data_IF_827385529581
#
_entry.id   IF_827385529581
#
_cell.length_a   1.000
_cell.length_b   1.000
_cell.length_c   1.000
_cell.angle_alpha   90.00
_cell.angle_beta   90.00
_cell.angle_gamma   90.00
#
_symmetry.space_group_name_H-M   'P 1'
#
loop_
_entity.id
_entity.type
_entity.pdbx_description
1 polymer ?
#
# COMPACT_ATOMS: atom_id res chain seq x y z
N UNK A 1 -29.45 13.13 1.04
CA UNK A 1 -28.20 12.27 1.06
C UNK A 1 -27.00 13.62 0.59
N UNK A 2 -27.17 14.73 -0.29
CA UNK A 2 -26.24 15.46 -0.49
C UNK A 2 -26.17 16.63 0.72
N UNK A 3 -26.95 16.96 1.93
CA UNK A 3 -26.56 17.96 2.45
C UNK A 3 -25.41 17.78 3.82
N UNK A 4 -25.09 16.09 3.62
CA UNK A 4 -24.17 15.97 4.84
C UNK A 4 -22.59 16.38 4.50
N UNK A 5 -22.21 16.78 5.29
CA UNK A 5 -21.01 17.53 4.91
C UNK A 5 -19.93 16.64 4.75
N UNK A 6 -20.15 15.10 5.51
CA UNK A 6 -19.22 14.34 5.48
C UNK A 6 -19.36 13.76 4.00
N UNK A 7 -20.31 13.62 3.03
CA UNK A 7 -20.63 13.06 1.84
C UNK A 7 -20.44 14.22 0.98
N UNK A 8 -20.23 15.03 1.20
CA UNK A 8 -19.80 16.17 0.40
C UNK A 8 -18.52 16.43 -0.02
N UNK A 9 -17.83 16.16 1.20
CA UNK A 9 -15.75 16.28 1.33
C UNK A 9 -15.29 15.18 0.82
N UNK A 10 -16.21 13.86 0.91
CA UNK A 10 -16.00 12.43 0.73
C UNK A 10 -15.70 12.45 -0.99
N UNK A 11 -16.95 12.69 -1.51
CA UNK A 11 -17.27 13.10 -3.04
C UNK A 11 -15.89 14.01 -3.72
N UNK A 12 -15.66 15.20 -2.87
CA UNK A 12 -14.82 16.02 -3.47
C UNK A 12 -13.06 15.34 -3.79
N UNK A 13 -13.11 14.66 -2.39
CA UNK A 13 -11.89 13.95 -2.62
C UNK A 13 -11.90 13.00 -3.67
N UNK A 14 -12.67 12.10 -3.28
CA UNK A 14 -12.75 11.26 -4.85
C UNK A 14 -12.49 12.23 -6.46
N UNK A 15 -12.97 12.60 -6.41
CA UNK A 15 -12.60 14.03 -7.68
C UNK A 15 -11.59 14.02 -7.92
N UNK A 16 -10.92 15.39 -6.83
CA UNK A 16 -9.00 15.00 -6.54
C UNK A 16 -8.79 14.02 -7.05
N UNK A 17 -8.77 12.70 -6.05
CA UNK A 17 -7.80 11.73 -6.42
C UNK A 17 -7.67 11.24 -7.87
N UNK A 18 -9.54 10.83 -8.85
CA UNK A 18 -9.31 10.90 -9.65
C UNK A 18 -8.37 11.45 -10.64
N UNK A 19 -8.67 13.13 -10.61
CA UNK A 19 -8.13 13.97 -11.48
C UNK A 19 -6.93 13.67 -11.26
N UNK A 20 -5.71 13.48 -10.02
CA UNK A 20 -4.53 13.46 -10.04
C UNK A 20 -3.93 12.18 -10.56
N UNK A 21 -5.05 10.71 -10.64
CA UNK A 21 -4.70 9.89 -10.77
C UNK A 21 -4.81 9.79 -12.84
N UNK A 22 -5.43 11.17 -13.13
CA UNK A 22 -6.16 10.83 -14.85
C UNK A 22 -4.76 11.80 -15.46
N UNK A 23 -4.24 12.48 -14.53
CA UNK A 23 -3.27 13.43 -14.64
C UNK A 23 -1.71 12.64 -14.54
N UNK A 24 -1.65 11.64 -13.67
CA UNK A 24 -0.21 10.94 -13.63
C UNK A 24 -0.23 9.53 -14.65
N UNK A 25 -1.55 9.11 -15.70
CA UNK A 25 -1.75 8.24 -16.41
C UNK A 25 -0.72 9.01 -17.67
N UNK A 26 -1.09 10.03 -18.15
CA UNK A 26 -0.70 11.11 -19.02
C UNK A 26 0.72 10.72 -19.12
N UNK A 27 1.39 11.51 -17.77
CA UNK A 27 2.69 11.60 -17.78
C UNK A 27 3.49 10.19 -17.98
N UNK A 28 2.50 8.56 -17.43
CA UNK A 28 3.43 7.50 -17.52
C UNK A 28 3.63 7.34 -18.91
N UNK A 29 4.69 6.84 -18.82
CA UNK A 29 5.10 6.24 -20.73
C UNK A 29 5.13 5.11 -20.42
N UNK A 30 6.20 4.40 -19.58
CA UNK A 30 6.98 3.06 -19.54
C UNK A 30 5.88 2.16 -17.98
N UNK A 31 6.74 1.11 -18.20
CA UNK A 31 5.99 -0.13 -16.98
C UNK A 31 7.09 0.78 -15.89
N UNK A 32 8.51 0.90 -15.95
CA UNK A 32 9.02 1.38 -14.78
C UNK A 32 8.61 2.96 -14.24
N UNK A 33 8.16 3.77 -15.14
CA UNK A 33 7.48 4.44 -14.36
C UNK A 33 6.43 4.52 -13.92
N UNK A 34 5.46 3.42 -14.20
CA UNK A 34 4.31 2.97 -13.55
C UNK A 34 4.64 2.53 -12.11
N UNK A 35 5.68 1.29 -12.22
CA UNK A 35 6.21 0.87 -11.05
C UNK A 35 6.91 1.75 -9.90
N UNK A 36 8.24 1.78 -10.39
CA UNK A 36 8.75 2.44 -9.66
C UNK A 36 8.74 4.10 -9.63
N UNK A 37 8.01 4.97 -10.10
CA UNK A 37 7.92 6.53 -10.76
C UNK A 37 9.61 6.93 -11.28
N UNK A 38 9.72 5.72 -12.43
CA UNK A 38 10.66 6.45 -13.01
C UNK A 38 11.92 6.20 -12.23
N UNK A 39 12.33 5.67 -10.59
CA UNK A 39 13.18 6.01 -9.68
C UNK A 39 13.89 7.25 -9.68
N UNK A 40 12.74 8.51 -10.20
CA UNK A 40 12.98 9.94 -10.16
C UNK A 40 12.12 10.57 -9.14
N UNK A 41 11.57 9.92 -8.06
CA UNK A 41 10.76 10.42 -7.36
C UNK A 41 11.56 11.27 -5.53
N UNK A 42 11.62 12.31 -5.72
CA UNK A 42 12.41 12.68 -4.32
C UNK A 42 12.21 12.22 -3.27
N UNK A 43 12.92 12.14 -2.17
CA UNK A 43 12.66 11.90 -0.92
C UNK A 43 11.21 12.30 0.02
N UNK A 44 11.11 13.21 -0.07
CA UNK A 44 9.44 13.70 0.48
C UNK A 44 8.03 13.13 -0.20
N UNK A 45 8.40 13.25 -1.93
CA UNK A 45 7.32 12.08 -2.41
C UNK A 45 7.17 10.78 -2.07
N UNK A 46 8.42 10.25 -1.95
CA UNK A 46 8.62 8.84 -1.75
C UNK A 46 7.92 8.24 0.03
N UNK A 47 8.35 9.55 1.07
CA UNK A 47 7.97 9.40 1.97
C UNK A 47 6.15 9.52 2.10
N UNK A 48 5.84 10.09 1.37
CA UNK A 48 4.54 9.98 1.66
C UNK A 48 3.68 9.36 0.82
N UNK A 49 4.46 8.82 -0.54
CA UNK A 49 3.94 7.70 -0.70
C UNK A 49 4.01 6.34 -0.16
N UNK A 50 4.90 6.08 0.41
CA UNK A 50 5.06 5.01 0.77
C UNK A 50 4.03 4.82 2.42
N UNK A 51 3.86 6.28 3.12
CA UNK A 51 3.10 6.28 4.26
C UNK A 51 1.75 6.11 3.63
N UNK A 52 1.22 6.62 2.44
CA UNK A 52 -0.18 6.24 1.89
C UNK A 52 -0.31 4.94 1.73
N UNK A 53 0.89 4.17 1.28
CA UNK A 53 0.05 2.48 0.58
C UNK A 53 0.40 1.89 1.62
N UNK A 54 1.36 1.93 2.64
CA UNK A 54 1.62 0.83 3.89
C UNK A 54 1.26 0.94 5.09
N UNK A 55 0.30 1.89 5.32
CA UNK A 55 -0.16 2.45 5.73
C UNK A 55 -1.27 1.99 5.94
N UNK A 56 -2.21 1.20 5.96
CA UNK A 56 -3.50 0.27 5.79
C UNK A 56 -4.52 0.42 6.59
N UNK A 57 -6.05 0.68 7.03
CA UNK A 57 -6.60 0.11 7.41
C UNK A 57 -6.82 -0.05 9.24
N UNK A 58 -5.74 -1.02 8.74
CA UNK A 58 -4.82 -1.53 10.64
C UNK A 58 -3.99 -0.59 11.06
N UNK A 59 -3.57 0.55 10.73
CA UNK A 59 -2.72 1.18 10.97
C UNK A 59 -3.57 1.99 11.84
N UNK A 60 -4.90 3.02 10.97
CA UNK A 60 -5.53 4.17 11.17
C UNK A 60 -6.88 2.97 12.44
N UNK A 61 -7.71 2.19 12.24
CA UNK A 61 -8.07 1.24 12.95
C UNK A 61 -8.18 0.75 14.13
N UNK A 62 -7.05 -0.82 13.68
CA UNK A 62 -6.75 -1.72 13.71
C UNK A 62 -5.80 -1.23 15.34
N UNK A 63 -4.54 -0.57 15.31
CA UNK A 63 -3.83 -0.21 16.45
C UNK A 63 -4.56 0.41 17.54
N UNK A 64 -5.30 1.84 16.80
CA UNK A 64 -6.06 2.52 18.21
C UNK A 64 -7.21 1.34 18.48
N UNK A 65 -8.00 1.35 18.09
CA UNK A 65 -8.75 -0.14 18.78
C UNK A 65 -8.22 -1.27 19.52
N UNK A 66 -7.47 -2.00 19.22
CA UNK A 66 -6.43 -2.61 19.62
C UNK A 66 -5.87 -2.40 20.93
N UNK A 67 -5.59 -0.73 21.14
CA UNK A 67 -4.74 -0.18 22.27
C UNK A 67 -6.17 0.46 23.36
N UNK A 68 -7.57 0.62 22.63
CA UNK A 68 -8.50 0.94 23.56
C UNK A 68 -9.12 -0.29 24.22
N UNK A 69 -9.16 -1.60 23.51
CA UNK A 69 -9.38 -2.63 24.29
C UNK A 69 -8.80 -3.10 24.82
N UNK A 70 -7.71 -3.54 24.85
CA UNK A 70 -6.61 -4.76 25.36
C UNK A 70 -5.51 -3.45 26.54
N UNK A 71 -5.54 -2.14 26.17
CA UNK A 71 -5.02 -1.20 27.06
C UNK A 71 -3.20 -1.00 26.16
N UNK A 72 -2.62 0.01 27.16
CA UNK A 72 -1.70 0.15 26.67
C UNK A 72 -0.42 -0.20 26.03
N UNK A 73 -0.18 -1.72 26.49
CA UNK A 73 0.77 -2.31 25.92
C UNK A 73 0.76 -2.64 24.59
N UNK A 74 -0.34 -2.59 24.12
CA UNK A 74 -0.33 -2.46 22.48
C UNK A 74 0.30 -1.62 21.42
N UNK A 75 0.44 -0.53 22.26
CA UNK A 75 1.31 0.04 21.83
C UNK A 75 2.55 0.18 21.16
N UNK A 76 3.25 -1.59 21.86
CA UNK A 76 4.54 -1.83 21.19
C UNK A 76 4.53 -1.64 19.80
N UNK A 77 3.27 -2.18 19.50
CA UNK A 77 3.24 -2.48 17.87
C UNK A 77 3.65 -1.20 17.13
N UNK A 78 2.77 -0.23 17.41
CA UNK A 78 3.21 1.08 16.89
C UNK A 78 4.63 1.52 16.98
N UNK A 79 5.29 1.15 18.19
CA UNK A 79 6.90 1.64 18.27
C UNK A 79 7.75 0.87 17.76
N UNK A 80 7.39 -0.52 17.35
CA UNK A 80 7.93 -1.47 16.82
C UNK A 80 7.66 -0.95 15.08
N UNK A 81 6.94 -0.67 14.61
CA UNK A 81 6.49 -0.58 13.56
C UNK A 81 7.33 0.69 12.99
N UNK A 82 7.01 1.64 13.76
CA UNK A 82 8.03 2.79 13.50
C UNK A 82 9.55 2.80 13.38
N UNK A 83 10.12 1.89 14.71
CA UNK A 83 11.57 1.63 14.11
C UNK A 83 11.68 0.52 13.39
N UNK A 84 11.14 -0.19 12.93
CA UNK A 84 11.34 -1.05 11.88
C UNK A 84 11.32 -0.50 10.62
N UNK A 85 11.00 0.07 10.76
CA UNK A 85 10.14 1.16 9.33
C UNK A 85 11.36 1.74 9.25
N UNK A 86 12.32 2.98 10.58
CA UNK A 86 13.13 3.75 10.32
C UNK A 86 14.46 2.67 9.52
N UNK A 87 14.85 1.78 10.73
CA UNK A 87 16.00 0.74 10.52
C UNK A 87 15.73 0.40 8.67
N UNK A 88 14.87 -0.14 8.36
CA UNK A 88 14.68 -0.68 7.18
C UNK A 88 15.21 0.23 5.70
N UNK A 89 14.35 1.72 5.78
CA UNK A 89 14.80 2.84 5.54
C UNK A 89 16.30 3.25 5.42
N UNK A 90 17.10 3.23 6.60
CA UNK A 90 18.66 3.62 6.98
C UNK A 90 19.65 2.23 5.99
N UNK A 91 19.15 1.15 6.37
CA UNK A 91 19.95 -0.21 6.31
C UNK A 91 19.67 -0.98 4.88
N UNK A 92 17.86 -1.30 4.75
CA UNK A 92 17.66 -2.06 3.72
C UNK A 92 17.48 -1.39 2.33
N UNK A 93 16.22 -0.50 2.37
CA UNK A 93 15.83 0.13 1.13
C UNK A 93 17.13 0.99 0.32
N UNK A 94 18.33 1.36 0.69
CA UNK A 94 19.34 1.85 -0.21
C UNK A 94 20.15 0.96 -0.65
N UNK A 95 20.60 -0.03 -0.39
CA UNK A 95 21.07 -1.15 -0.53
C UNK A 95 20.25 -1.84 -1.83
N UNK A 96 19.24 -2.42 -1.51
CA UNK A 96 17.91 -3.01 -2.01
C UNK A 96 17.71 -2.02 -3.81
N UNK A 97 18.05 -0.67 -3.36
CA UNK A 97 17.48 0.07 -4.52
C UNK A 97 18.97 -0.02 -5.55
N UNK A 98 20.38 -0.30 -4.70
CA UNK A 98 21.51 0.05 -6.00
C UNK A 98 21.49 -1.45 -6.24
N UNK A 99 21.08 -2.56 -5.67
CA UNK A 99 20.98 -4.03 -6.14
C UNK A 99 20.42 -3.91 -7.37
N UNK A 100 19.17 -3.76 -7.28
CA UNK A 100 18.12 -4.08 -8.19
C UNK A 100 18.53 -3.26 -9.84
N UNK A 101 19.14 -1.89 -9.51
CA UNK A 101 19.34 -1.09 -10.85
C UNK A 101 20.39 -2.46 -11.62
N UNK A 102 22.04 -2.58 -10.63
CA UNK A 102 22.82 -3.77 -11.02
C UNK A 102 22.45 -4.90 -11.44
N UNK A 103 21.27 -5.52 -10.89
CA UNK A 103 20.41 -7.08 -11.21
C UNK A 103 19.75 -6.67 -12.40
N UNK A 104 20.23 -6.07 -13.55
CA UNK A 104 19.22 -5.83 -14.76
C UNK A 104 18.10 -4.65 -14.73
N UNK A 105 18.32 -4.03 -14.10
CA UNK A 105 16.60 -3.24 -13.53
C UNK A 105 15.77 -3.90 -13.03
N UNK A 106 16.07 -5.08 -12.25
CA UNK A 106 14.78 -5.56 -11.73
C UNK A 106 13.57 -4.89 -11.32
N UNK A 107 12.84 -5.07 -11.79
CA UNK A 107 11.08 -4.15 -11.38
C UNK A 107 10.72 -4.95 -9.88
N UNK A 108 10.58 -6.20 -9.98
CA UNK A 108 10.13 -6.85 -8.47
C UNK A 108 11.25 -7.29 -8.10
N UNK A 109 10.37 -8.04 -6.38
CA UNK A 109 11.49 -8.73 -5.80
C UNK A 109 11.48 -10.04 -6.38
N UNK A 110 10.71 -10.89 -6.81
CA UNK A 110 10.75 -11.86 -7.78
C UNK A 110 11.93 -11.52 -9.21
N UNK A 111 11.95 -10.50 -9.66
CA UNK A 111 13.21 -10.48 -10.76
C UNK A 111 14.37 -10.35 -9.58
N UNK A 112 14.59 -9.70 -8.70
CA UNK A 112 15.63 -9.38 -8.31
C UNK A 112 16.13 -10.73 -7.96
N UNK A 113 15.65 -11.67 -7.07
CA UNK A 113 16.33 -13.02 -6.77
C UNK A 113 16.78 -13.94 -8.09
N UNK A 114 15.84 -13.65 -8.97
CA UNK A 114 16.23 -14.38 -10.06
C UNK A 114 17.46 -13.88 -10.84
N UNK A 115 17.68 -12.91 -10.77
CA UNK A 115 19.20 -12.20 -11.09
C UNK A 115 19.72 -12.27 -10.06
N UNK A 116 19.60 -12.05 -9.30
CA UNK A 116 21.06 -12.32 -7.92
C UNK A 116 21.18 -13.23 -7.76
N UNK A 117 20.43 -14.70 -7.94
CA UNK A 117 20.70 -16.19 -7.30
C UNK A 117 20.93 -16.84 -8.68
N UNK A 118 20.65 -15.87 -9.95
CA UNK A 118 21.20 -16.65 -11.00
C UNK A 118 19.85 -18.12 -11.55
N UNK A 119 19.10 -17.76 -10.92
CA UNK A 119 17.83 -19.14 -10.99
C UNK A 119 17.46 -19.10 -12.65
N UNK A 120 18.54 -20.05 -13.10
CA UNK A 120 18.68 -20.86 -14.49
C UNK A 120 17.00 -21.13 -14.69
N UNK A 121 16.10 -22.20 -13.61
CA UNK A 121 15.06 -22.53 -13.81
C UNK A 121 14.10 -21.98 -13.20
N UNK A 122 14.14 -20.42 -12.76
CA UNK A 122 12.54 -19.52 -12.45
C UNK A 122 11.95 -20.05 -10.83
N UNK A 123 12.74 -20.88 -10.43
CA UNK A 123 12.04 -21.70 -9.02
C UNK A 123 11.75 -20.11 -7.94
N UNK A 124 12.90 -19.67 -8.20
CA UNK A 124 12.66 -18.84 -7.43
C UNK A 124 11.59 -17.43 -7.37
N UNK A 125 11.84 -17.54 -8.57
CA UNK A 125 10.76 -16.26 -9.08
C UNK A 125 9.32 -17.05 -9.01
N UNK A 126 9.28 -18.19 -9.58
CA UNK A 126 7.62 -18.26 -9.14
C UNK A 126 7.15 -18.61 -7.55
N UNK A 127 7.91 -19.08 -6.65
CA UNK A 127 7.89 -19.32 -5.32
C UNK A 127 7.55 -18.10 -4.63
N UNK A 128 8.52 -17.01 -4.96
CA UNK A 128 8.38 -15.41 -4.62
C UNK A 128 7.23 -15.24 -5.06
N UNK A 129 6.63 -14.96 -6.39
CA UNK A 129 5.41 -14.60 -6.58
C UNK A 129 4.46 -15.43 -6.43
N UNK A 130 4.19 -17.07 -5.81
CA UNK A 130 2.88 -17.11 -5.37
C UNK A 130 3.16 -17.22 -3.64
N UNK A 131 4.07 -16.85 -3.20
CA UNK A 131 3.88 -16.50 -2.19
C UNK A 131 3.40 -14.87 -1.91
N UNK A 132 3.96 -14.00 -2.77
CA UNK A 132 3.41 -12.93 -2.51
C UNK A 132 1.69 -12.97 -2.63
N UNK A 133 1.06 -13.45 -3.93
CA UNK A 133 -0.15 -13.86 -4.61
C UNK A 133 -0.78 -13.91 -3.44
N UNK A 134 -0.92 -14.84 -2.57
CA UNK A 134 -1.54 -15.46 -1.42
C UNK A 134 -1.25 -14.52 -0.52
N UNK A 135 -0.10 -13.81 0.24
CA UNK A 135 -0.09 -13.14 0.96
C UNK A 135 -1.18 -11.41 0.90
N UNK A 136 -0.46 -11.39 -0.33
CA UNK A 136 -1.67 -9.78 -0.58
C UNK A 136 -2.47 -9.61 -1.01
N UNK A 137 -3.59 -11.29 -1.80
CA UNK A 137 -4.88 -11.50 -1.47
C UNK A 137 -5.18 -11.22 0.11
N UNK A 138 -4.81 -11.92 0.98
CA UNK A 138 -5.70 -11.60 2.56
C UNK A 138 -4.88 -10.04 2.92
N UNK A 139 -4.13 -9.65 2.12
CA UNK A 139 -4.36 -8.26 2.75
C UNK A 139 -5.35 -7.46 2.28
N UNK A 140 -4.61 -7.39 0.62
CA UNK A 140 -6.03 -6.67 -0.10
C UNK A 140 -7.80 -7.31 0.32
N UNK A 141 -8.15 -8.53 0.40
CA UNK A 141 -9.26 -8.18 1.22
C UNK A 141 -9.37 -7.80 2.58
N UNK A 142 -8.58 -7.79 3.23
CA UNK A 142 -8.67 -7.66 5.28
C UNK A 142 -8.96 -5.76 4.76
N UNK A 143 -8.11 -5.02 3.78
CA UNK A 143 -8.67 -3.75 3.38
C UNK A 143 -9.92 -3.50 2.87
N UNK A 144 -10.03 -4.12 1.62
CA UNK A 144 -11.86 -3.48 1.24
C UNK A 144 -12.79 -4.03 2.48
N UNK A 145 -12.70 -5.19 3.00
CA UNK A 145 -13.39 -5.29 4.41
C UNK A 145 -13.56 -4.05 5.59
N UNK A 146 -12.01 -3.84 5.99
CA UNK A 146 -12.22 -2.25 6.51
C UNK A 146 -12.55 -1.31 6.05
N UNK A 147 -12.75 -1.12 4.80
CA UNK A 147 -12.94 0.18 3.83
C UNK A 147 -14.77 -0.06 4.16
N UNK A 148 -15.18 -1.44 3.59
CA UNK A 148 -16.87 -1.31 3.94
C UNK A 148 -17.09 -0.91 5.27
N UNK A 149 -16.61 -1.33 6.21
CA UNK A 149 -17.20 -1.32 7.99
C UNK A 149 -16.91 0.15 7.78
N UNK A 150 -15.79 1.03 7.53
CA UNK A 150 -16.10 2.41 7.29
C UNK A 150 -17.35 3.03 6.30
N UNK A 151 -17.65 2.77 5.74
CA UNK A 151 -18.44 3.08 4.54
C UNK A 151 -20.12 2.96 5.71
N UNK A 152 -20.23 1.81 5.97
CA UNK A 152 -21.49 0.78 6.89
C UNK A 152 -21.38 2.01 8.02
N UNK A 153 -20.29 2.42 8.87
CA UNK A 153 -20.29 3.38 9.99
C UNK A 153 -20.24 4.42 9.73
N UNK A 154 -19.65 5.34 8.62
CA UNK A 154 -20.33 6.72 8.08
C UNK A 154 -21.47 6.90 7.40
N UNK A 155 -21.68 6.46 6.73
CA UNK A 155 -22.82 6.83 6.06
C UNK A 155 -24.33 5.96 6.14
N UNK A 156 -24.31 4.93 7.39
CA UNK A 156 -25.16 3.98 7.59
C UNK A 156 -25.99 3.42 6.61
N UNK A 157 -24.66 2.72 5.26
CA UNK A 157 -25.06 1.98 4.54
C UNK A 157 -25.01 0.66 4.57
N UNK A 158 -25.98 -0.17 4.11
CA UNK A 158 -25.76 -1.66 4.36
C UNK A 158 -24.53 -2.37 4.06
N UNK A 159 -23.76 -3.24 4.66
CA UNK A 159 -22.77 -3.74 4.56
C UNK A 159 -22.13 -4.42 3.10
N UNK A 160 -23.63 -4.69 2.20
CA UNK A 160 -22.82 -5.13 1.07
C UNK A 160 -22.82 -4.49 0.04
N UNK A 161 -23.65 -3.25 0.22
CA UNK A 161 -23.24 -2.15 -0.97
C UNK A 161 -22.08 -1.46 -0.22
N UNK A 162 -21.91 -1.46 0.82
CA UNK A 162 -20.57 -0.97 1.57
C UNK A 162 -19.44 -1.33 0.93
N UNK A 163 -19.43 -2.95 0.79
CA UNK A 163 -18.30 -3.45 -0.13
C UNK A 163 -18.11 -3.18 -1.18
N UNK A 164 -19.32 -3.11 -2.18
CA UNK A 164 -18.79 -3.13 -3.22
C UNK A 164 -18.50 -1.63 -3.90
N UNK A 165 -19.09 -0.81 -3.03
CA UNK A 165 -18.60 0.97 -3.14
C UNK A 165 -16.92 0.86 -2.65
N UNK A 166 -17.05 0.13 -1.39
CA UNK A 166 -15.00 0.42 -1.10
C UNK A 166 -14.55 -0.47 -2.03
N UNK A 167 -14.52 -1.41 -2.61
CA UNK A 167 -14.00 -1.89 -3.98
C UNK A 167 -13.50 -1.84 -5.07
N UNK A 168 -14.32 -0.39 -5.34
CA UNK A 168 -14.60 0.25 -6.78
C UNK A 168 -14.33 1.25 -6.76
N UNK A 169 -13.82 1.81 -5.22
CA UNK A 169 -13.12 3.42 -4.73
C UNK A 169 -11.16 2.75 -4.42
#
# INVERSE_FOLDING_TARGET
MFSNPTAITFIGYLVVMLGVGFFAYYYTRNYADYILGGRSLGGIVTALSVGASDMSGWLLMGVPGSVFLLGISQSWIAIGLTVGAWINWCLVAPRLRIYTEKARNSLTLPDYFTQRFEDKNHYLRITAAIVILIFFTIYCASGVVAGARLFENTFDMPYQTALIVGAVV
#
